data_IF_274817523578
#
_entry.id   IF_274817523578
#
_cell.length_a   1.000
_cell.length_b   1.000
_cell.length_c   1.000
_cell.angle_alpha   90.00
_cell.angle_beta   90.00
_cell.angle_gamma   90.00
#
_symmetry.space_group_name_H-M   'P 1'
#
loop_
_entity.id
_entity.type
_entity.pdbx_description
1 polymer ?
#
# COMPACT_ATOMS: atom_id res chain seq x y z
N UNK A 1 -7.38 -15.20 4.46
CA UNK A 1 -6.87 -13.81 5.02
C UNK A 1 -5.31 -13.82 4.03
N UNK A 2 -3.86 -14.46 4.23
CA UNK A 2 -3.30 -14.10 3.10
C UNK A 2 -3.37 -14.04 1.89
N UNK A 3 -4.31 -14.80 1.15
CA UNK A 3 -4.74 -14.24 -0.37
C UNK A 3 -5.36 -13.00 -0.43
N UNK A 4 -6.00 -12.33 1.17
CA UNK A 4 -6.63 -11.35 0.49
C UNK A 4 -5.50 -9.74 1.02
N UNK A 5 -4.87 -10.42 1.83
CA UNK A 5 -3.51 -9.34 1.83
C UNK A 5 -2.33 -9.34 0.86
N UNK A 6 -2.46 -10.51 0.19
CA UNK A 6 -1.85 -10.32 -0.63
C UNK A 6 -2.43 -9.56 -2.44
N UNK A 7 -3.78 -9.80 -2.27
CA UNK A 7 -4.69 -9.11 -3.14
C UNK A 7 -4.40 -7.61 -3.17
N UNK A 8 -4.53 -7.17 -1.42
CA UNK A 8 -5.00 -5.37 -1.58
C UNK A 8 -3.31 -4.76 -1.58
N UNK A 9 -2.39 -5.98 -1.44
CA UNK A 9 -0.64 -5.05 -1.19
C UNK A 9 -0.53 -4.84 -2.64
N UNK A 10 -0.86 -5.99 -3.74
CA UNK A 10 -0.16 -5.40 -5.46
C UNK A 10 -0.67 -4.04 -5.76
N UNK A 11 -2.18 -3.44 -4.98
CA UNK A 11 -2.86 -2.51 -5.36
C UNK A 11 -1.69 -1.71 -4.17
N UNK A 12 -2.09 -1.53 -3.06
CA UNK A 12 -1.59 -0.49 -1.88
C UNK A 12 0.10 -0.26 -1.76
N UNK A 13 0.81 -1.44 -2.42
CA UNK A 13 2.43 -1.41 -2.76
C UNK A 13 2.84 -0.40 -3.47
N UNK A 14 2.19 -0.36 -4.75
CA UNK A 14 2.61 0.68 -5.86
C UNK A 14 2.07 1.91 -5.62
N UNK A 15 0.77 2.08 -4.96
CA UNK A 15 0.85 3.43 -4.20
C UNK A 15 1.59 3.93 -3.35
N UNK A 16 1.28 3.42 -2.20
CA UNK A 16 2.15 4.12 -1.42
C UNK A 16 3.73 4.20 -1.62
N UNK A 17 4.25 3.37 -2.46
CA UNK A 17 5.58 3.52 -3.01
C UNK A 17 5.89 4.97 -4.30
N UNK A 18 4.50 5.15 -5.04
CA UNK A 18 4.00 6.61 -5.70
C UNK A 18 4.37 7.61 -5.01
N UNK A 19 3.59 7.17 -3.88
CA UNK A 19 3.43 8.61 -3.05
C UNK A 19 4.27 8.70 -2.06
N UNK A 20 4.95 7.71 -2.49
CA UNK A 20 6.77 8.09 -1.27
C UNK A 20 7.59 8.81 -1.86
N UNK A 21 7.66 8.21 -3.61
CA UNK A 21 8.34 9.06 -4.66
C UNK A 21 8.44 10.18 -4.79
N UNK A 22 7.20 10.98 -4.20
CA UNK A 22 6.82 12.62 -4.74
C UNK A 22 7.69 13.03 -3.51
N UNK A 23 7.55 12.75 -2.53
CA UNK A 23 8.21 13.66 -1.28
C UNK A 23 9.53 13.82 -2.05
N UNK A 24 10.35 13.18 -2.38
CA UNK A 24 11.83 13.90 -2.78
C UNK A 24 11.59 14.61 -4.20
N UNK A 25 10.78 14.42 -4.78
CA UNK A 25 10.35 15.57 -5.96
C UNK A 25 10.05 16.40 -5.85
N UNK A 26 9.01 16.75 -4.77
CA UNK A 26 8.51 18.02 -4.62
C UNK A 26 9.50 18.78 -3.76
N UNK A 27 10.34 17.83 -2.81
CA UNK A 27 11.54 18.90 -2.12
C UNK A 27 12.65 19.44 -2.38
N UNK A 28 13.13 18.42 -3.73
CA UNK A 28 14.24 18.66 -4.18
C UNK A 28 14.25 19.64 -5.53
N UNK A 29 13.13 19.94 -5.62
CA UNK A 29 12.93 20.09 -7.63
C UNK A 29 13.47 18.85 -8.47
N UNK A 30 13.11 19.03 -10.08
CA UNK A 30 13.48 18.24 -11.05
C UNK A 30 14.76 17.90 -11.07
N UNK A 31 15.63 19.01 -10.87
CA UNK A 31 16.96 19.30 -11.32
C UNK A 31 17.68 18.54 -10.48
N UNK A 32 17.43 18.03 -9.74
CA UNK A 32 18.96 17.55 -8.82
C UNK A 32 18.44 16.04 -7.84
N UNK A 33 17.68 15.26 -8.72
CA UNK A 33 17.22 13.94 -8.17
C UNK A 33 18.78 13.14 -8.15
N UNK A 34 18.75 12.85 -6.94
CA UNK A 34 19.93 12.12 -6.55
C UNK A 34 19.03 10.68 -6.62
N UNK A 35 19.49 9.64 -7.62
CA UNK A 35 18.64 8.82 -7.62
C UNK A 35 18.76 7.84 -6.49
N UNK A 36 19.70 7.31 -5.46
CA UNK A 36 19.35 7.23 -4.56
C UNK A 36 18.73 7.36 -3.20
N UNK A 37 18.68 8.92 -3.06
CA UNK A 37 17.82 8.98 -2.24
C UNK A 37 15.76 9.23 -2.56
N UNK A 38 15.75 8.58 -4.34
CA UNK A 38 14.30 8.04 -4.22
C UNK A 38 14.02 7.10 -4.39
N UNK A 39 15.54 6.14 -4.48
CA UNK A 39 15.21 5.33 -4.43
C UNK A 39 15.11 4.45 -2.89
N UNK A 40 15.81 5.20 -1.84
CA UNK A 40 15.57 4.94 -0.59
C UNK A 40 13.72 5.00 -0.19
N UNK A 41 13.14 6.40 -0.67
CA UNK A 41 12.17 6.96 -0.09
C UNK A 41 10.85 5.73 -1.03
N UNK A 42 11.35 5.12 -2.14
CA UNK A 42 10.16 4.31 -2.78
C UNK A 42 10.27 2.95 -1.98
N UNK A 43 11.37 2.31 -1.78
CA UNK A 43 11.53 1.28 -0.66
C UNK A 43 11.17 1.32 0.67
N UNK A 44 11.10 2.52 1.33
CA UNK A 44 10.27 2.94 2.69
C UNK A 44 8.89 2.59 2.40
N UNK A 45 8.52 3.36 1.26
CA UNK A 45 6.99 2.94 0.94
C UNK A 45 6.53 1.95 0.85
N UNK A 46 7.45 0.61 0.00
CA UNK A 46 6.84 -0.36 0.12
C UNK A 46 6.78 -1.05 1.32
N UNK A 47 8.15 -0.74 1.66
CA UNK A 47 8.23 -1.63 3.41
C UNK A 47 6.60 -0.87 4.13
N UNK A 48 6.55 0.55 4.41
CA UNK A 48 5.06 0.64 5.02
C UNK A 48 3.81 0.18 4.49
N UNK A 49 3.97 -0.39 3.07
CA UNK A 49 3.01 -1.19 2.52
C UNK A 49 2.85 -2.33 3.32
N UNK A 50 3.68 -3.07 4.12
CA UNK A 50 3.37 -4.74 4.39
C UNK A 50 2.19 -4.51 5.39
N UNK A 51 2.54 -3.52 6.70
CA UNK A 51 1.45 -3.00 7.99
C UNK A 51 0.28 -2.61 7.47
N UNK A 52 0.59 -1.66 6.28
CA UNK A 52 -0.60 -0.76 6.08
C UNK A 52 -1.51 -1.93 5.09
N UNK A 53 -1.41 -3.12 3.86
CA UNK A 53 -2.06 -3.92 3.59
C UNK A 53 -2.69 -5.02 4.56
N UNK A 54 -1.76 -5.40 5.72
CA UNK A 54 -2.39 -6.23 6.68
C UNK A 54 -3.59 -5.52 7.82
N UNK A 55 -3.65 -4.34 7.63
CA UNK A 55 -4.58 -3.42 8.36
C UNK A 55 -5.64 -3.60 7.46
N UNK A 56 -5.66 -2.86 6.51
CA UNK A 56 -7.08 -3.13 5.41
C UNK A 56 -7.73 -4.24 5.34
N UNK A 57 -6.57 -5.10 4.67
CA UNK A 57 -7.10 -6.69 4.62
C UNK A 57 -8.03 -7.34 5.71
N UNK A 58 -7.13 -7.13 6.82
CA UNK A 58 -8.06 -7.20 8.42
C UNK A 58 -9.66 -6.80 8.58
N UNK A 59 -9.94 -5.60 8.02
CA UNK A 59 -10.69 -4.48 8.43
C UNK A 59 -11.74 -4.76 7.11
N UNK A 60 -11.56 -5.47 6.08
CA UNK A 60 -12.46 -6.20 4.86
C UNK A 60 -12.54 -7.26 5.36
N UNK A 61 -12.03 -8.37 5.88
CA UNK A 61 -12.22 -9.27 6.20
C UNK A 61 -13.17 -9.63 7.09
N UNK A 62 -13.18 -8.47 8.64
CA UNK A 62 -14.02 -8.83 9.23
C UNK A 62 -15.18 -7.77 8.70
N UNK A 63 -15.94 -6.67 7.74
CA UNK A 63 -16.84 -6.23 7.01
C UNK A 63 -17.55 -7.67 6.28
N UNK A 64 -16.71 -8.52 5.73
CA UNK A 64 -17.21 -9.53 5.14
C UNK A 64 -17.64 -10.49 5.70
N UNK A 65 -17.20 -10.97 7.14
CA UNK A 65 -17.41 -12.09 8.22
C UNK A 65 -18.94 -11.93 8.66
N UNK A 66 -18.96 -10.49 8.90
CA UNK A 66 -20.43 -9.70 8.99
C UNK A 66 -21.25 -9.73 8.59
N UNK A 67 -21.60 -9.85 7.26
CA UNK A 67 -22.08 -10.14 5.85
C UNK A 67 -21.93 -11.22 5.76
N UNK A 68 -22.62 -12.30 6.88
CA UNK A 68 -22.95 -13.29 5.87
C UNK A 68 -24.05 -14.05 5.13
N UNK A 69 -24.27 -14.78 4.68
CA UNK A 69 -25.03 -14.85 3.13
C UNK A 69 -26.49 -14.46 3.45
N UNK A 70 -27.00 -13.72 3.24
CA UNK A 70 -28.55 -13.10 2.54
C UNK A 70 -28.78 -13.98 1.32
N UNK A 71 -28.75 -14.92 1.41
CA UNK A 71 -28.97 -15.85 0.15
C UNK A 71 -29.53 -16.75 0.47
N UNK A 72 -30.79 -17.00 1.11
CA UNK A 72 -30.97 -18.50 1.07
C UNK A 72 -32.36 -18.23 1.65
N UNK A 73 -33.50 -18.31 0.65
CA UNK A 73 -35.00 -18.43 0.39
C UNK A 73 -35.47 -17.70 -1.26
#
# INVERSE_FOLDING_TARGET
MFRLVALFYIIIAPTLAGIFALVPLTMSGTLSINAGFLLVFVIAGAVLALPVSWFVAKRIDALISSRGPAASA
#
